data_IF_263357647777
#
_entry.id   IF_263357647777
#
_cell.length_a   1.000
_cell.length_b   1.000
_cell.length_c   1.000
_cell.angle_alpha   90.00
_cell.angle_beta   90.00
_cell.angle_gamma   90.00
#
_symmetry.space_group_name_H-M   'P 1'
#
loop_
_entity.id
_entity.type
_entity.pdbx_description
1 polymer ?
#
# COMPACT_ATOMS: atom_id res chain seq x y z
N UNK A 1 15.32 16.88 0.59
CA UNK A 1 14.84 16.82 0.29
C UNK A 1 14.61 15.75 0.13
N UNK A 2 14.67 14.61 -0.32
CA UNK A 2 14.95 13.85 -0.66
C UNK A 2 13.89 12.95 0.17
N UNK A 3 14.39 13.01 1.03
CA UNK A 3 14.00 11.83 2.05
C UNK A 3 12.56 11.89 2.91
N UNK A 4 11.58 12.82 1.86
CA UNK A 4 10.84 12.58 2.30
C UNK A 4 9.90 11.40 2.16
N UNK A 5 9.71 10.97 0.83
CA UNK A 5 9.04 10.10 0.14
C UNK A 5 7.85 10.52 -0.11
N UNK A 6 7.02 9.36 -0.50
CA UNK A 6 6.05 9.67 -0.98
C UNK A 6 4.56 8.97 0.00
N UNK A 7 3.62 9.88 0.52
CA UNK A 7 2.56 9.29 1.87
C UNK A 7 1.39 9.14 0.56
N UNK A 8 0.70 8.13 0.89
CA UNK A 8 -0.68 7.70 0.15
C UNK A 8 -1.69 6.95 1.70
N UNK A 9 -2.98 7.35 1.40
CA UNK A 9 -3.71 6.51 2.25
C UNK A 9 -4.20 5.49 1.79
N UNK A 10 -4.49 4.62 2.29
CA UNK A 10 -4.91 3.00 2.09
C UNK A 10 -6.06 2.48 3.06
N UNK A 11 -7.17 2.17 2.46
CA UNK A 11 -8.18 1.18 2.88
C UNK A 11 -8.07 -0.48 3.12
N UNK A 12 -8.08 -0.56 4.06
CA UNK A 12 -7.12 -1.93 4.10
C UNK A 12 -8.61 -2.96 4.24
N UNK A 13 -8.58 -3.92 3.71
CA UNK A 13 -10.11 -4.72 3.64
C UNK A 13 -8.96 -6.72 4.12
N UNK A 14 -9.23 -6.97 5.37
CA UNK A 14 -8.46 -7.71 5.83
C UNK A 14 -8.85 -9.51 5.96
N UNK A 15 -8.64 -10.06 5.85
CA UNK A 15 -9.63 -11.46 6.02
C UNK A 15 -9.60 -12.08 4.56
N UNK A 16 -8.83 -10.93 3.49
CA UNK A 16 -8.86 -11.28 2.25
C UNK A 16 -8.15 -13.03 1.69
N UNK A 17 -8.70 -13.84 0.97
CA UNK A 17 -7.84 -15.11 0.11
C UNK A 17 -6.43 -14.10 -0.32
N UNK A 18 -6.32 -13.67 -1.08
CA UNK A 18 -4.75 -13.26 -0.72
C UNK A 18 -4.86 -11.65 -1.00
N UNK A 19 -3.48 -10.64 -1.13
CA UNK A 19 -3.48 -9.45 -1.42
C UNK A 19 -3.35 -9.12 -2.65
N UNK A 20 -4.31 -7.99 -2.44
CA UNK A 20 -4.01 -7.40 -4.42
C UNK A 20 -5.00 -5.61 -3.85
N UNK A 21 -4.62 -5.18 -4.94
CA UNK A 21 -5.10 -4.01 -5.05
C UNK A 21 -6.25 -3.81 -5.90
N UNK A 22 -7.20 -3.39 -5.15
CA UNK A 22 -8.46 -2.95 -5.79
C UNK A 22 -8.41 -2.07 -6.47
N UNK A 23 -8.22 -1.07 -6.14
CA UNK A 23 -8.29 0.31 -6.79
C UNK A 23 -8.40 1.61 -5.84
N UNK A 24 -9.02 2.50 -6.32
CA UNK A 24 -8.68 3.87 -5.61
C UNK A 24 -10.28 3.87 -5.73
N UNK A 25 -10.33 4.31 -4.00
CA UNK A 25 -11.97 4.43 -3.42
C UNK A 25 -11.57 5.95 -3.01
N UNK A 26 -12.49 6.71 -3.38
CA UNK A 26 -11.75 8.25 -2.86
C UNK A 26 -10.75 8.81 -3.01
N UNK A 27 -10.70 9.44 -1.69
CA UNK A 27 -8.45 9.76 -1.95
C UNK A 27 -7.85 8.31 -1.37
N UNK A 28 -8.28 6.77 -1.35
CA UNK A 28 -7.45 6.35 -0.74
C UNK A 28 -7.21 4.85 -1.83
N UNK A 29 -6.35 4.47 -1.70
CA UNK A 29 -5.95 2.97 -2.79
C UNK A 29 -6.48 1.93 -1.62
N UNK A 30 -7.89 1.43 -1.71
CA UNK A 30 -8.17 -0.03 -1.26
C UNK A 30 -7.62 -1.35 -1.67
N UNK A 31 -6.87 -1.81 -0.89
CA UNK A 31 -6.18 -2.82 -0.84
C UNK A 31 -6.76 -3.77 0.08
N UNK A 32 -6.84 -5.19 -0.20
CA UNK A 32 -6.91 -6.21 0.31
C UNK A 32 -6.37 -6.90 0.77
N UNK A 33 -5.75 -7.39 2.16
CA UNK A 33 -5.05 -8.25 2.39
C UNK A 33 -5.03 -9.21 2.87
N UNK A 34 -4.35 -10.65 2.97
CA UNK A 34 -4.22 -11.88 2.75
C UNK A 34 -3.74 -11.83 4.43
N UNK A 35 -4.36 -11.84 5.29
CA UNK A 35 -3.69 -11.53 7.17
C UNK A 35 -4.66 -12.00 8.09
N UNK A 36 -4.47 -12.88 9.30
CA UNK A 36 -5.60 -13.33 9.67
C UNK A 36 -5.96 -11.92 10.61
N UNK A 37 -7.14 -12.10 11.35
CA UNK A 37 -7.23 -10.81 12.33
C UNK A 37 -6.46 -10.79 13.54
N UNK A 38 -5.08 -10.97 13.67
CA UNK A 38 -4.70 -10.47 14.49
C UNK A 38 -3.92 -9.18 14.13
N UNK A 39 -3.66 -8.37 15.45
CA UNK A 39 -3.43 -7.15 15.69
C UNK A 39 -1.62 -7.21 15.17
N UNK A 40 -1.79 -6.33 14.61
CA UNK A 40 -0.37 -6.01 13.85
C UNK A 40 0.02 -6.81 12.59
N UNK A 41 -0.96 -8.14 12.40
CA UNK A 41 -0.29 -8.99 11.01
C UNK A 41 -1.09 -7.73 9.90
N UNK A 42 -2.23 -7.49 9.95
CA UNK A 42 -2.19 -6.98 8.33
C UNK A 42 -1.77 -5.78 8.38
N UNK A 43 -0.74 -4.93 9.37
CA UNK A 43 -0.50 -4.08 8.98
C UNK A 43 1.36 -4.98 7.99
N UNK A 44 1.81 -5.77 9.01
CA UNK A 44 3.09 -6.78 8.26
C UNK A 44 2.64 -7.11 6.60
N UNK A 45 1.05 -7.97 6.86
CA UNK A 45 0.85 -8.32 5.71
C UNK A 45 1.28 -6.98 4.79
N UNK A 46 0.40 -6.17 4.79
CA UNK A 46 0.12 -5.02 4.16
C UNK A 46 1.54 -4.24 3.47
N UNK A 47 2.08 -4.07 4.57
CA UNK A 47 3.84 -3.63 4.05
C UNK A 47 4.52 -4.47 3.33
N UNK A 48 4.57 -5.96 3.05
CA UNK A 48 5.20 -6.90 2.47
C UNK A 48 4.47 -6.81 1.30
N UNK A 49 3.12 -7.12 1.13
CA UNK A 49 2.55 -6.80 -0.39
C UNK A 49 3.02 -5.39 -1.03
N UNK A 50 2.96 -4.20 -0.37
CA UNK A 50 3.35 -2.87 -0.54
C UNK A 50 4.66 -2.80 -1.32
N UNK A 51 5.84 -3.42 -0.73
CA UNK A 51 7.17 -3.97 -0.75
C UNK A 51 7.27 -4.36 -2.24
N UNK A 52 6.77 -5.42 -2.44
CA UNK A 52 6.91 -6.68 -3.24
C UNK A 52 6.47 -5.93 -4.09
N UNK A 53 5.30 -5.51 -4.52
CA UNK A 53 4.74 -4.61 -5.70
C UNK A 53 5.02 -3.51 -6.37
N UNK A 54 5.88 -2.40 -5.25
CA UNK A 54 6.39 -1.24 -5.91
C UNK A 54 7.90 -1.65 -6.01
N UNK A 55 8.43 -2.92 -5.29
CA UNK A 55 9.75 -3.41 -6.56
C UNK A 55 10.71 -2.45 -5.23
N UNK A 56 10.45 -2.54 -3.66
CA UNK A 56 11.12 -1.72 -2.64
C UNK A 56 11.49 -2.85 -1.92
N UNK A 57 11.93 -2.69 -0.53
CA UNK A 57 12.73 -3.49 0.53
C UNK A 57 11.32 -3.09 1.32
N UNK A 58 11.50 -3.90 2.58
CA UNK A 58 10.34 -3.85 3.52
C UNK A 58 10.30 -1.88 4.34
N UNK A 59 11.42 -2.60 4.53
CA UNK A 59 12.09 -0.93 5.55
C UNK A 59 11.97 -0.13 4.20
N UNK A 60 11.57 0.12 2.96
CA UNK A 60 11.08 1.58 1.93
C UNK A 60 9.68 1.41 2.43
N UNK A 61 9.00 0.89 2.93
CA UNK A 61 7.00 0.74 3.27
C UNK A 61 6.86 1.42 4.43
N UNK A 62 6.53 2.36 5.18
CA UNK A 62 6.22 2.19 6.11
C UNK A 62 5.09 3.09 6.81
N UNK A 63 3.98 2.34 8.09
CA UNK A 63 2.74 2.75 7.90
C UNK A 63 3.10 3.83 8.95
N UNK A 64 2.60 5.04 8.54
CA UNK A 64 3.11 6.44 9.61
C UNK A 64 1.83 6.69 10.49
N UNK A 65 0.55 6.34 9.77
CA UNK A 65 -0.55 6.58 10.68
C UNK A 65 -1.57 5.53 10.94
N UNK A 66 -2.90 5.81 11.53
CA UNK A 66 -3.59 4.80 11.35
C UNK A 66 -3.57 2.88 11.31
N UNK A 67 -2.20 3.14 12.43
CA UNK A 67 -2.14 1.51 12.62
C UNK A 67 -3.30 0.30 13.18
N UNK A 68 -4.08 1.03 13.84
CA UNK A 68 -5.37 0.16 14.22
C UNK A 68 -6.64 0.37 13.15
N UNK A 69 -6.81 1.22 12.40
CA UNK A 69 -7.67 1.11 12.01
C UNK A 69 -7.68 0.86 10.78
N UNK A 70 -8.77 0.98 9.48
CA UNK A 70 -8.15 0.20 8.58
C UNK A 70 -8.05 1.31 7.18
N UNK A 71 -7.85 2.86 7.71
CA UNK A 71 -7.65 3.82 7.07
C UNK A 71 -6.40 4.03 7.13
N UNK A 72 -5.11 3.50 6.48
CA UNK A 72 -4.01 3.91 7.08
C UNK A 72 -3.34 4.80 6.33
N UNK A 73 -1.93 5.69 6.46
CA UNK A 73 -1.52 5.86 5.88
C UNK A 73 -0.28 5.79 5.66
N UNK A 74 0.79 5.12 4.57
CA UNK A 74 2.03 4.65 3.62
C UNK A 74 2.51 5.37 3.17
N UNK A 75 4.14 5.87 3.87
CA UNK A 75 5.14 6.47 3.13
C UNK A 75 5.75 5.06 2.20
N UNK A 76 6.09 5.86 1.27
CA UNK A 76 7.48 4.78 0.54
C UNK A 76 8.58 5.75 0.00
N UNK A 77 9.44 5.18 0.34
CA UNK A 77 10.70 5.73 -0.85
C UNK A 77 11.34 5.20 -1.37
N UNK A 78 12.25 5.92 -2.03
CA UNK A 78 13.12 5.10 -3.34
C UNK A 78 11.73 5.34 -4.42
N UNK A 79 10.77 6.02 -4.63
CA UNK A 79 10.08 6.35 -6.26
C UNK A 79 9.20 7.33 -5.64
N UNK A 80 8.78 7.67 -7.32
CA UNK A 80 8.17 9.16 -7.27
C UNK A 80 6.55 8.70 -7.00
N UNK A 81 5.79 10.10 -6.84
CA UNK A 81 4.27 9.28 -6.54
C UNK A 81 3.82 8.44 -8.08
N UNK A 82 4.53 9.01 -9.37
CA UNK A 82 4.19 8.42 -10.77
C UNK A 82 4.41 7.10 -10.78
N UNK A 83 5.53 6.73 -9.92
CA UNK A 83 5.94 4.81 -10.19
C UNK A 83 5.07 4.18 -9.10
N UNK A 84 5.00 5.00 -8.15
CA UNK A 84 3.67 4.47 -7.43
C UNK A 84 2.51 3.82 -7.84
N UNK A 85 2.23 4.74 -8.43
CA UNK A 85 1.11 5.23 -8.97
C UNK A 85 0.89 4.12 -9.85
N UNK A 86 1.82 3.54 -10.97
CA UNK A 86 2.06 3.01 -11.81
C UNK A 86 2.04 1.77 -11.23
N UNK A 87 2.92 1.16 -10.38
CA UNK A 87 3.26 0.09 -9.84
C UNK A 87 1.85 -0.26 -9.14
N UNK A 88 1.20 0.35 -8.99
CA UNK A 88 0.03 -0.34 -7.44
C UNK A 88 -0.94 -0.28 -7.93
N UNK A 89 -1.26 0.69 -9.60
CA UNK A 89 -2.99 0.48 -10.23
C UNK A 89 -2.33 0.23 -11.35
N UNK A 90 -1.51 0.03 -12.29
CA UNK A 90 -0.75 -0.42 -13.59
C UNK A 90 -0.39 0.75 -14.54
N UNK A 91 -0.06 0.54 -15.15
CA UNK A 91 0.17 1.65 -16.06
C UNK A 91 -0.97 1.27 -17.41
N UNK A 92 -0.86 0.44 -17.66
CA UNK A 92 -2.11 0.43 -18.93
C UNK A 92 -2.96 1.13 -18.59
N UNK A 93 -3.38 1.18 -17.53
CA UNK A 93 -4.49 1.79 -17.88
C UNK A 93 -5.26 1.66 -18.96
N UNK A 94 -5.93 2.77 -19.63
CA UNK A 94 -6.32 2.73 -20.25
C UNK A 94 -6.14 2.52 -21.27
N UNK A 95 -5.29 2.06 -21.54
CA UNK A 95 -5.08 2.36 -23.08
C UNK A 95 -4.38 1.23 -23.44
N UNK A 96 -4.80 1.37 -22.64
CA UNK A 96 -4.79 0.16 -23.17
C UNK A 96 -4.35 -0.22 -22.76
#
# INVERSE_FOLDING_TARGET
>A
MDGEGVRFAVRVVPRARRSEVVGVQGEALKVRVAAPPVEGKANEALRAFLAERLGLRRQQVEIVAGHRGRRKVVRVQGLSPRQVRERLLGSEGPEG
#
